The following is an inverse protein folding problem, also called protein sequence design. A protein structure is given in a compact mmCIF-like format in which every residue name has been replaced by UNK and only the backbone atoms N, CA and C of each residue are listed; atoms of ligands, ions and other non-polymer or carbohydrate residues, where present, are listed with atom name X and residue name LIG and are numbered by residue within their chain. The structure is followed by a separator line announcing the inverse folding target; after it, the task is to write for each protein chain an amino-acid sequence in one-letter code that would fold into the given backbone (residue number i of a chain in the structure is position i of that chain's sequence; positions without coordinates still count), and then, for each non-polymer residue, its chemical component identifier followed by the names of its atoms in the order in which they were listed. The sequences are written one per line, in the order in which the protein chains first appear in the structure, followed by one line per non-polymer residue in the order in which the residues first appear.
data_IF_771846933010
#
_entry.id   IF_771846933010
#
_cell.length_a   1.000
_cell.length_b   1.000
_cell.length_c   1.000
_cell.angle_alpha   90.00
_cell.angle_beta   90.00
_cell.angle_gamma   90.00
#
_symmetry.space_group_name_H-M   'P 1'
#
loop_
_entity.id
_entity.type
_entity.pdbx_description
1 polymer ?
#
# COMPACT_ATOMS: atom_id res chain seq x y z
N UNK A 1 15.46 -6.07 -15.85
CA UNK A 1 14.14 -6.26 -16.66
C UNK A 1 13.13 -5.18 -15.96
N UNK A 2 12.35 -4.79 -16.77
CA UNK A 2 11.37 -3.51 -16.25
C UNK A 2 9.80 -4.34 -15.94
N UNK A 3 9.73 -5.27 -16.80
CA UNK A 3 8.65 -5.94 -16.18
C UNK A 3 8.56 -7.33 -15.58
N UNK A 4 8.07 -8.08 -15.32
CA UNK A 4 8.00 -9.33 -14.59
C UNK A 4 8.50 -10.52 -15.68
N UNK A 5 8.65 -11.06 -15.24
CA UNK A 5 9.34 -12.72 -15.78
C UNK A 5 8.31 -13.95 -15.41
N UNK A 6 8.28 -14.98 -15.76
CA UNK A 6 7.68 -16.37 -15.22
C UNK A 6 7.99 -16.72 -14.09
N UNK A 7 9.51 -16.41 -13.81
CA UNK A 7 10.24 -17.03 -12.44
C UNK A 7 10.41 -15.61 -11.71
N UNK A 8 10.20 -14.49 -11.85
CA UNK A 8 10.30 -13.21 -10.88
C UNK A 8 9.78 -11.69 -11.42
N UNK A 9 9.81 -11.09 -10.55
CA UNK A 9 9.16 -9.35 -10.26
C UNK A 9 10.35 -8.79 -10.69
N UNK A 10 9.71 -7.89 -12.19
CA UNK A 10 10.24 -7.02 -12.67
C UNK A 10 10.98 -5.83 -11.95
N UNK A 11 11.69 -5.04 -12.28
CA UNK A 11 11.92 -4.04 -11.57
C UNK A 11 10.76 -3.06 -10.94
N UNK A 12 10.28 -2.38 -11.85
CA UNK A 12 8.75 -1.29 -11.53
C UNK A 12 8.28 -1.93 -11.08
N UNK A 13 7.20 -3.51 -10.41
CA UNK A 13 6.79 -4.06 -9.52
C UNK A 13 7.58 -4.01 -8.17
N UNK A 14 9.12 -4.38 -7.58
CA UNK A 14 9.34 -4.35 -6.76
C UNK A 14 9.60 -2.31 -6.26
N UNK A 15 10.15 -1.86 -7.78
CA UNK A 15 9.92 -0.27 -6.45
C UNK A 15 8.73 0.07 -6.10
N UNK A 16 7.18 -0.15 -7.07
CA UNK A 16 6.03 0.56 -6.74
C UNK A 16 5.78 -0.56 -5.45
N UNK A 17 6.27 -1.41 -4.95
CA UNK A 17 6.39 -2.55 -3.41
C UNK A 17 6.62 -1.72 -2.46
N UNK A 18 8.02 -1.40 -2.74
CA UNK A 18 8.66 -1.14 -1.44
C UNK A 18 8.76 0.33 -1.41
N UNK A 19 8.05 1.33 -2.19
CA UNK A 19 7.50 2.52 -2.44
C UNK A 19 6.83 2.64 -1.21
N UNK A 20 5.74 2.03 -1.63
CA UNK A 20 4.10 1.69 -0.88
C UNK A 20 4.36 1.22 0.76
N UNK A 21 5.86 0.35 0.74
CA UNK A 21 5.98 -0.34 2.48
C UNK A 21 6.30 0.86 2.95
N UNK A 22 7.34 1.61 2.31
CA UNK A 22 7.75 2.84 3.07
C UNK A 22 6.92 3.65 3.43
N UNK A 23 6.15 4.09 2.38
CA UNK A 23 4.96 4.97 2.81
C UNK A 23 4.17 4.41 3.81
N UNK A 24 3.46 3.40 3.75
CA UNK A 24 2.30 3.17 4.90
C UNK A 24 3.08 2.83 6.15
N UNK A 25 4.36 2.56 6.38
CA UNK A 25 5.47 2.30 7.60
C UNK A 25 5.47 3.89 7.85
N UNK A 26 5.54 4.95 7.23
CA UNK A 26 5.59 6.29 7.69
C UNK A 26 4.61 6.77 7.90
N UNK A 27 3.36 6.74 6.86
CA UNK A 27 1.84 7.21 7.25
C UNK A 27 1.38 6.16 8.57
N UNK A 28 1.68 5.21 9.54
CA UNK A 28 1.14 4.14 10.57
C UNK A 28 2.16 5.59 11.64
N UNK A 29 3.26 5.34 11.24
CA UNK A 29 4.38 6.25 12.95
C UNK A 29 3.69 7.46 12.71
N UNK A 30 3.44 8.18 11.85
CA UNK A 30 3.10 9.78 11.84
C UNK A 30 1.85 9.86 12.44
N UNK A 31 1.01 8.69 11.66
CA UNK A 31 -0.83 8.76 12.30
C UNK A 31 -0.90 8.24 13.91
N UNK A 32 0.27 7.53 14.17
CA UNK A 32 0.36 6.98 15.76
C UNK A 32 0.90 8.35 16.32
N UNK A 33 1.95 8.82 15.80
CA UNK A 33 2.47 10.09 16.93
C UNK A 33 1.22 11.61 17.11
N UNK A 34 0.55 11.51 15.83
CA UNK A 34 -0.68 12.55 15.57
C UNK A 34 -1.72 12.62 16.60
N UNK A 35 -2.19 11.32 17.00
CA UNK A 35 -3.00 11.21 18.22
C UNK A 35 -2.87 11.97 19.36
N UNK A 36 -1.28 12.12 19.96
CA UNK A 36 -0.99 12.56 21.21
C UNK A 36 -0.64 14.20 20.74
N UNK A 37 -0.85 14.81 19.63
CA UNK A 37 -0.92 16.17 19.33
C UNK A 37 -2.18 16.99 19.92
N UNK A 38 -1.52 18.15 20.69
CA UNK A 38 -2.91 18.79 21.29
C UNK A 38 -2.87 20.31 20.87
N UNK A 39 -3.59 21.40 20.69
CA UNK A 39 -4.09 22.28 20.21
C UNK A 39 -3.02 23.07 20.39
N UNK A 40 -2.25 23.28 21.50
CA UNK A 40 -0.84 23.92 21.43
C UNK A 40 0.63 23.78 20.79
N UNK A 41 0.40 22.36 20.29
CA UNK A 41 1.42 22.19 19.25
C UNK A 41 1.67 22.53 17.78
N UNK A 42 2.84 23.10 17.46
CA UNK A 42 2.73 23.61 16.39
C UNK A 42 2.43 22.59 15.28
N UNK A 43 2.86 21.38 15.43
CA UNK A 43 2.50 20.20 14.09
C UNK A 43 0.74 20.01 14.13
N UNK A 44 -0.26 20.33 15.02
CA UNK A 44 -1.40 19.86 15.24
C UNK A 44 -1.89 20.02 14.30
N UNK A 45 -2.11 20.99 13.25
CA UNK A 45 -2.68 20.69 12.00
C UNK A 45 -1.83 20.68 10.77
N UNK A 46 -0.30 20.73 11.07
CA UNK A 46 0.68 20.84 10.00
C UNK A 46 1.05 18.92 9.60
N UNK A 47 1.22 17.83 10.89
CA UNK A 47 1.40 16.66 10.39
C UNK A 47 -0.06 16.20 9.75
N UNK A 48 -1.48 16.58 10.44
CA UNK A 48 -2.61 15.68 9.21
C UNK A 48 -3.00 15.83 7.78
N UNK A 49 -2.50 17.55 7.73
CA UNK A 49 -2.24 18.22 6.15
C UNK A 49 -0.97 17.31 5.92
N UNK A 50 0.24 16.76 5.75
CA UNK A 50 0.62 16.11 5.45
C UNK A 50 0.68 14.22 5.17
N UNK A 51 0.16 14.28 6.52
CA UNK A 51 -0.55 12.80 6.71
C UNK A 51 -1.62 12.28 5.35
N UNK A 52 -2.22 13.17 5.14
CA UNK A 52 -3.67 13.18 4.08
C UNK A 52 -3.38 13.21 2.44
N UNK A 53 -2.35 14.15 2.56
CA UNK A 53 -1.69 14.40 1.11
C UNK A 53 -0.65 13.34 0.82
N UNK A 54 -0.10 12.40 1.44
CA UNK A 54 0.69 11.44 1.24
C UNK A 54 -0.62 10.00 1.10
N UNK A 55 -0.94 9.95 1.81
CA UNK A 55 -2.41 9.04 1.88
C UNK A 55 -2.76 9.25 0.70
N UNK A 56 -3.12 9.98 0.10
CA UNK A 56 -3.95 10.03 -1.23
C UNK A 56 -3.21 10.11 -2.44
N UNK A 57 -1.53 10.30 -2.32
CA UNK A 57 -0.57 9.42 -3.40
C UNK A 57 -0.60 7.91 -3.18
N UNK A 58 -0.10 7.73 -2.14
CA UNK A 58 -0.31 6.26 -1.80
C UNK A 58 -1.83 5.35 -2.83
N UNK A 59 -2.96 6.63 -2.05
CA UNK A 59 -4.03 5.74 -3.14
C UNK A 59 -3.52 5.78 -4.67
N UNK A 60 -2.95 6.77 -5.36
CA UNK A 60 -3.12 6.88 -6.57
C UNK A 60 -1.86 5.44 -7.08
N UNK A 61 -0.71 5.30 -6.17
CA UNK A 61 0.34 4.50 -6.10
C UNK A 61 -0.37 2.84 -6.21
N UNK A 62 -1.28 2.76 -5.22
CA UNK A 62 -2.06 1.78 -5.07
C UNK A 62 -2.76 1.28 -6.14
N UNK A 63 -3.51 1.89 -6.95
CA UNK A 63 -4.80 2.00 -8.24
C UNK A 63 -3.51 1.99 -9.11
N UNK A 64 -2.60 2.59 -9.31
CA UNK A 64 -1.61 2.20 -10.45
C UNK A 64 -0.45 1.28 -10.11
N UNK A 65 -0.30 0.46 -9.23
CA UNK A 65 -0.34 -1.34 -8.80
C UNK A 65 -1.29 -2.07 -9.08
N UNK A 66 -2.19 -1.91 -9.09
CA UNK A 66 -3.44 -2.97 -9.51
C UNK A 66 -3.35 -2.63 -11.06
N UNK A 67 -3.43 -1.73 -11.41
CA UNK A 67 -3.31 -1.80 -13.14
C UNK A 67 -1.99 -2.37 -13.47
N UNK A 68 -1.46 -2.04 -12.86
CA UNK A 68 0.38 -2.92 -13.68
C UNK A 68 -0.19 -3.78 -13.42
N UNK A 69 -1.01 -4.69 -12.03
CA UNK A 69 -0.74 -6.08 -11.97
C UNK A 69 -1.36 -6.83 -13.14
N UNK A 70 -2.48 -6.01 -13.95
CA UNK A 70 -2.90 -6.56 -15.26
C UNK A 70 -2.27 -6.66 -16.28
N UNK A 71 -1.46 -5.77 -16.26
CA UNK A 71 -0.32 -5.20 -17.75
C UNK A 71 1.04 -6.26 -17.63
N UNK A 72 1.41 -6.34 -15.97
CA UNK A 72 2.67 -7.19 -15.71
C UNK A 72 2.48 -8.37 -14.83
N UNK A 73 1.79 -9.48 -15.96
CA UNK A 73 0.81 -10.93 -14.70
C UNK A 73 1.77 -11.17 -13.94
N UNK A 74 1.73 -11.63 -13.09
CA UNK A 74 2.56 -11.99 -11.21
C UNK A 74 3.12 -13.09 -11.91
N UNK A 75 4.18 -13.57 -11.84
CA UNK A 75 4.78 -14.88 -11.25
C UNK A 75 4.31 -16.06 -11.24
N UNK A 76 4.34 -17.49 -11.71
CA UNK A 76 3.00 -18.27 -11.27
C UNK A 76 3.51 -18.97 -10.39
N UNK A 77 2.94 -19.64 -9.47
CA UNK A 77 3.38 -19.98 -7.89
C UNK A 77 4.02 -21.53 -8.78
N UNK A 78 5.48 -21.60 -7.54
CA UNK A 78 6.35 -22.35 -7.78
C UNK A 78 4.92 -23.93 -7.86
N UNK A 79 5.41 -25.45 -8.45
CA UNK A 79 4.69 -26.51 -8.01
C UNK A 79 4.85 -26.84 -7.57
N UNK A 80 6.04 -26.80 -6.44
CA UNK A 80 5.99 -27.61 -5.39
C UNK A 80 5.34 -27.20 -4.21
N UNK A 81 4.32 -26.16 -3.94
CA UNK A 81 3.63 -24.97 -3.14
C UNK A 81 2.09 -25.78 -3.18
N UNK A 82 2.08 -26.46 -1.51
CA UNK A 82 0.72 -26.84 -1.43
C UNK A 82 -0.57 -26.29 -1.61
N UNK A 83 -1.54 -26.53 -2.05
CA UNK A 83 -3.19 -26.04 -2.55
C UNK A 83 -3.48 -25.23 -1.76
N UNK A 84 -3.45 -25.62 0.17
CA UNK A 84 -3.43 -24.62 1.20
C UNK A 84 -2.61 -23.25 1.27
N UNK A 85 -0.92 -23.39 0.84
CA UNK A 85 -0.36 -22.34 0.89
C UNK A 85 -0.17 -21.68 -0.32
N UNK A 86 -0.86 -21.64 -1.62
CA UNK A 86 -1.65 -20.74 -2.24
C UNK A 86 -2.90 -20.53 -2.25
N UNK A 87 -3.61 -20.74 -1.55
CA UNK A 87 -5.07 -20.40 -1.31
C UNK A 87 -4.59 -18.96 -0.06
N UNK A 88 -4.14 -19.38 0.73
CA UNK A 88 -3.68 -18.78 2.10
C UNK A 88 -2.91 -17.61 1.59
N UNK A 89 -1.96 -17.27 0.56
CA UNK A 89 -1.59 -16.49 0.29
C UNK A 89 -1.95 -15.50 -0.81
N UNK A 90 -3.04 -15.94 -1.83
CA UNK A 90 -4.19 -15.17 -2.53
C UNK A 90 -4.94 -14.65 -1.44
N UNK A 91 -5.57 -14.60 -0.38
CA UNK A 91 -6.47 -14.06 0.21
C UNK A 91 -5.83 -13.31 1.52
N UNK A 92 -4.42 -13.67 2.00
CA UNK A 92 -3.23 -12.30 2.59
C UNK A 92 -3.57 -11.29 1.28
N UNK A 93 -3.15 -11.32 0.07
CA UNK A 93 -2.97 -10.66 -0.81
C UNK A 93 -4.33 -9.82 -1.00
N UNK A 94 -5.21 -9.99 -1.28
CA UNK A 94 -6.58 -9.89 -1.10
C UNK A 94 -7.14 -9.00 0.18
N UNK A 95 -6.68 -9.30 1.19
CA UNK A 95 -6.98 -9.08 2.51
C UNK A 95 -6.68 -7.72 2.61
N UNK A 96 -4.82 -7.50 2.43
CA UNK A 96 -4.17 -6.60 2.42
C UNK A 96 -4.52 -5.23 1.53
N UNK A 97 -5.28 -5.52 0.47
CA UNK A 97 -5.35 -5.05 -0.70
C UNK A 97 -6.93 -3.95 -0.23
N UNK A 98 -7.59 -4.38 0.13
CA UNK A 98 -9.07 -4.60 0.28
C UNK A 98 -8.85 -3.35 1.84
N UNK A 99 -8.49 -4.03 2.95
CA UNK A 99 -7.83 -3.12 4.37
C UNK A 99 -7.13 -2.08 3.57
N UNK A 100 -6.43 -2.09 2.77
CA UNK A 100 -5.36 -0.36 2.64
C UNK A 100 -6.42 0.25 1.37
N UNK A 101 -7.18 -0.17 1.18
CA UNK A 101 -8.25 0.90 -0.02
C UNK A 101 -9.65 1.02 1.14
N UNK A 102 -9.88 0.45 1.76
CA UNK A 102 -10.84 1.29 2.94
C UNK A 102 -10.59 1.91 3.87
N UNK A 103 -9.53 2.06 4.47
CA UNK A 103 -8.68 2.95 5.30
C UNK A 103 -8.36 4.38 4.56
N UNK A 104 -8.11 3.97 3.65
CA UNK A 104 -7.44 5.41 2.60
C UNK A 104 -8.40 5.96 2.14
N UNK A 105 -9.51 5.10 1.61
CA UNK A 105 -11.58 5.99 2.06
C UNK A 105 -11.67 6.23 2.58
N UNK A 106 -11.84 5.92 3.61
CA UNK A 106 -11.83 6.36 4.98
C UNK A 106 -11.40 7.82 5.73
N UNK A 107 -10.48 7.67 5.44
CA UNK A 107 -9.25 8.65 5.49
C UNK A 107 -10.19 10.03 4.32
N UNK A 108 -9.76 9.91 3.01
CA UNK A 108 -10.59 10.89 2.00
C UNK A 108 -11.93 11.26 2.96
N UNK A 109 -12.99 10.98 2.94
CA UNK A 109 -14.36 10.84 3.96
C UNK A 109 -14.38 11.77 4.93
N UNK A 110 -13.38 11.53 6.25
CA UNK A 110 -13.37 11.87 7.16
C UNK A 110 -13.00 13.81 6.98
N UNK A 111 -12.24 14.07 5.77
CA UNK A 111 -11.05 15.09 5.96
C UNK A 111 -12.28 15.59 4.75
N UNK A 112 -13.55 15.17 4.33
CA UNK A 112 -14.60 16.76 3.67
C UNK A 112 -15.40 16.95 4.39
#
# INVERSE_FOLDING_TARGET
MLKNTPTGYGLVTIMIHWLSAIAVIGLFSVGYWMVDLTYYSSWYQTAPHFHKSVGLLLLGLTLLRFVWRTISHAPSPLSNHQPWEKRAAKWAHTALYTLMLLIMCSGIMIST
#
